data_IF_491801174606
#
_entry.id   IF_491801174606
#
_cell.length_a   1.000
_cell.length_b   1.000
_cell.length_c   1.000
_cell.angle_alpha   90.00
_cell.angle_beta   90.00
_cell.angle_gamma   90.00
#
_symmetry.space_group_name_H-M   'P 1'
#
loop_
_entity.id
_entity.type
_entity.pdbx_description
1 polymer ?
#
# COMPACT_ATOMS: atom_id res chain seq x y z
N UNK A 1 5.41 -30.08 3.31
CA UNK A 1 4.83 -28.29 4.45
C UNK A 1 3.58 -28.48 4.79
N UNK A 2 3.02 -28.85 6.11
CA UNK A 2 1.51 -27.86 6.92
C UNK A 2 1.65 -27.07 6.68
N UNK A 3 0.62 -26.44 5.43
CA UNK A 3 0.07 -25.28 5.95
C UNK A 3 -1.19 -25.05 7.03
N UNK A 4 -0.44 -24.06 8.00
CA UNK A 4 -0.87 -23.86 9.44
C UNK A 4 -2.29 -22.95 9.39
N UNK A 5 -3.22 -23.84 9.54
CA UNK A 5 -4.32 -23.23 9.58
C UNK A 5 -5.20 -22.35 10.82
N UNK A 6 -5.33 -21.25 10.03
CA UNK A 6 -5.81 -20.07 11.16
C UNK A 6 -6.73 -20.63 12.06
N UNK A 7 -6.58 -20.47 13.63
CA UNK A 7 -7.43 -20.78 14.34
C UNK A 7 -8.90 -20.68 14.02
N UNK A 8 -9.87 -21.50 14.52
CA UNK A 8 -11.20 -20.62 14.16
C UNK A 8 -11.77 -19.50 15.06
N UNK A 9 -11.00 -19.26 15.75
CA UNK A 9 -10.84 -18.22 16.78
C UNK A 9 -10.29 -16.79 16.57
N UNK A 10 -9.94 -16.89 15.13
CA UNK A 10 -8.57 -15.75 14.57
C UNK A 10 -9.95 -14.58 14.38
N UNK A 11 -9.44 -13.51 14.26
CA UNK A 11 -10.14 -12.48 14.81
C UNK A 11 -9.38 -11.55 13.79
N UNK A 12 -9.31 -10.50 12.38
CA UNK A 12 -8.87 -9.60 12.16
C UNK A 12 -8.89 -8.16 13.22
N UNK A 13 -7.85 -7.86 14.02
CA UNK A 13 -8.23 -6.79 14.83
C UNK A 13 -7.85 -5.73 14.10
N UNK A 14 -7.63 -5.40 12.95
CA UNK A 14 -7.90 -3.82 12.15
C UNK A 14 -9.35 -3.61 12.08
N UNK A 15 -10.02 -3.15 13.23
CA UNK A 15 -11.03 -2.46 13.01
C UNK A 15 -11.04 -1.24 12.91
N UNK A 16 -11.54 -0.73 11.62
CA UNK A 16 -11.78 0.78 11.40
C UNK A 16 -12.54 1.07 12.65
N UNK A 17 -11.63 2.46 12.85
CA UNK A 17 -12.32 3.51 14.77
C UNK A 17 -13.73 3.47 13.97
N UNK A 18 -14.76 2.48 15.11
CA UNK A 18 -15.79 2.66 14.50
C UNK A 18 -17.08 3.96 15.33
N UNK A 19 -16.26 4.96 16.20
CA UNK A 19 -17.10 5.73 16.11
C UNK A 19 -16.28 6.90 15.26
N UNK A 20 -16.77 8.43 14.61
CA UNK A 20 -16.85 9.56 14.61
C UNK A 20 -15.97 9.94 15.72
N UNK A 21 -15.09 10.45 16.37
CA UNK A 21 -14.63 11.24 17.42
C UNK A 21 -14.93 12.43 17.05
N UNK A 22 -15.56 12.98 17.40
CA UNK A 22 -16.14 14.56 17.57
C UNK A 22 -15.11 15.76 17.47
N UNK A 23 -14.92 15.93 16.37
CA UNK A 23 -13.61 16.68 15.79
C UNK A 23 -13.79 18.53 15.56
N UNK A 24 -15.01 18.60 16.77
CA UNK A 24 -15.26 19.86 16.80
C UNK A 24 -14.58 20.75 17.36
N UNK A 25 -14.61 20.12 19.02
CA UNK A 25 -12.89 21.08 19.52
C UNK A 25 -11.96 21.16 19.03
N UNK A 26 -11.33 19.46 18.37
CA UNK A 26 -9.78 19.70 17.80
C UNK A 26 -9.97 20.95 16.79
N UNK A 27 -11.16 21.11 16.14
CA UNK A 27 -11.19 21.97 14.77
C UNK A 27 -11.00 23.48 15.63
N UNK A 28 -11.92 23.80 16.96
CA UNK A 28 -11.76 24.87 17.27
C UNK A 28 -10.48 25.76 18.41
N UNK A 29 -9.01 24.67 18.40
CA UNK A 29 -7.80 24.73 18.71
C UNK A 29 -7.29 25.20 17.65
N UNK A 30 -7.67 24.10 16.28
CA UNK A 30 -6.99 24.35 15.08
C UNK A 30 -7.42 25.73 14.54
N UNK A 31 -8.54 26.49 14.79
CA UNK A 31 -8.67 27.61 14.02
C UNK A 31 -8.68 28.49 14.97
N UNK A 32 -7.86 28.53 16.32
CA UNK A 32 -7.46 29.53 17.29
C UNK A 32 -5.51 29.44 16.51
N UNK A 33 -4.93 28.24 16.16
CA UNK A 33 -3.57 28.41 16.04
C UNK A 33 -3.60 29.18 14.13
N UNK A 34 -4.72 29.22 13.51
CA UNK A 34 -4.20 29.54 12.07
C UNK A 34 -4.39 31.27 12.48
N UNK A 35 -4.95 31.51 13.20
CA UNK A 35 -5.78 32.79 13.52
C UNK A 35 -4.88 33.85 13.63
N UNK A 36 -3.82 33.51 14.69
CA UNK A 36 -2.39 33.75 15.56
C UNK A 36 -1.59 33.68 14.13
N UNK A 37 -1.04 32.37 13.20
CA UNK A 37 -0.42 32.10 12.24
C UNK A 37 -0.70 31.31 10.98
N UNK A 38 -1.47 32.26 9.69
CA UNK A 38 -1.89 31.79 8.30
C UNK A 38 -1.29 31.08 7.73
N UNK A 39 -0.03 31.57 7.78
CA UNK A 39 1.25 30.99 6.71
C UNK A 39 1.38 29.34 7.21
N UNK A 40 0.93 28.46 8.60
CA UNK A 40 1.30 27.95 9.79
C UNK A 40 0.50 26.10 8.68
N UNK A 41 1.36 24.95 7.68
CA UNK A 41 0.65 24.22 7.72
C UNK A 41 0.14 22.98 8.72
N UNK A 42 -0.35 21.70 8.36
CA UNK A 42 -0.73 21.25 9.20
C UNK A 42 0.01 20.68 10.28
N UNK A 43 1.03 20.13 9.74
CA UNK A 43 2.43 20.25 11.20
C UNK A 43 3.00 20.79 11.96
N UNK A 44 2.84 22.07 11.80
CA UNK A 44 3.14 23.42 12.03
C UNK A 44 2.02 23.61 13.13
N UNK A 45 0.61 23.55 12.68
CA UNK A 45 -0.52 23.69 13.94
C UNK A 45 -0.40 22.70 14.42
N UNK A 46 -0.17 21.12 14.29
CA UNK A 46 0.07 19.96 15.09
C UNK A 46 1.24 20.28 16.16
N UNK A 47 2.51 21.03 16.00
CA UNK A 47 4.10 20.98 16.71
C UNK A 47 3.07 22.29 18.06
N UNK A 48 2.25 23.35 17.58
CA UNK A 48 1.65 24.07 18.74
C UNK A 48 0.68 23.40 19.17
N UNK A 49 0.15 23.00 19.13
CA UNK A 49 -1.37 22.34 19.44
C UNK A 49 -0.43 21.30 20.45
N UNK A 50 0.95 20.53 20.03
CA UNK A 50 1.31 19.33 20.83
C UNK A 50 1.94 20.19 22.32
N UNK A 51 2.92 20.89 21.64
CA UNK A 51 4.01 21.67 22.49
C UNK A 51 3.61 22.94 23.30
N UNK A 52 2.92 23.54 23.19
CA UNK A 52 1.88 24.60 23.74
C UNK A 52 0.23 24.73 24.43
N UNK A 53 0.03 23.82 23.38
CA UNK A 53 -1.60 23.73 24.28
C UNK A 53 -1.77 22.30 24.94
N UNK A 54 -0.56 21.54 25.20
CA UNK A 54 -0.39 20.32 25.18
C UNK A 54 -1.92 18.73 25.24
N UNK A 55 -2.17 19.15 24.10
CA UNK A 55 -3.32 18.30 23.33
C UNK A 55 -2.26 17.48 22.63
N UNK A 56 -2.41 15.78 23.12
CA UNK A 56 -1.86 14.86 22.70
C UNK A 56 -2.83 14.62 20.91
N UNK A 57 -2.73 14.61 20.16
CA UNK A 57 -3.12 14.25 18.86
C UNK A 57 -2.25 13.93 17.85
N UNK A 58 -2.35 13.00 16.92
CA UNK A 58 -2.03 12.72 15.95
C UNK A 58 -1.76 13.36 14.83
N UNK A 59 -0.43 14.05 14.44
CA UNK A 59 -0.42 14.70 12.81
C UNK A 59 -1.72 14.41 11.73
N UNK A 60 -1.71 12.58 12.06
CA UNK A 60 -2.39 12.33 10.73
C UNK A 60 -3.55 13.37 10.56
N UNK A 61 -4.60 12.97 12.47
CA UNK A 61 -5.75 13.68 12.79
C UNK A 61 -5.93 14.89 12.39
N UNK A 62 -4.72 15.94 12.36
CA UNK A 62 -4.70 17.36 12.25
C UNK A 62 -4.89 17.40 11.00
N UNK A 63 -4.21 16.38 10.15
CA UNK A 63 -4.03 16.78 8.77
C UNK A 63 -5.62 16.24 8.11
N UNK A 64 -6.50 15.44 8.67
CA UNK A 64 -7.85 15.10 8.20
C UNK A 64 -8.61 16.26 8.63
N UNK A 65 -8.52 16.36 9.83
CA UNK A 65 -9.49 17.98 10.18
C UNK A 65 -9.51 18.80 9.64
N UNK A 66 -8.10 19.73 9.31
CA UNK A 66 -7.99 20.48 8.42
C UNK A 66 -8.37 19.92 6.83
N UNK A 67 -8.09 19.40 6.58
CA UNK A 67 -8.58 18.93 4.91
C UNK A 67 -10.23 19.06 5.06
N UNK A 68 -10.63 18.60 5.77
CA UNK A 68 -12.37 18.13 5.63
C UNK A 68 -13.12 19.43 6.19
N UNK A 69 -12.40 20.50 6.65
CA UNK A 69 -12.26 21.90 7.14
C UNK A 69 -12.16 22.63 5.57
N UNK A 70 -11.44 22.48 4.92
CA UNK A 70 -10.81 23.07 3.94
C UNK A 70 -9.62 24.25 4.59
N UNK A 71 -8.58 24.12 5.39
CA UNK A 71 -7.94 24.50 6.28
C UNK A 71 -6.46 24.51 5.86
N UNK A 72 -6.36 23.43 4.65
CA UNK A 72 -4.95 23.33 4.26
C UNK A 72 -4.50 24.46 2.96
N UNK A 73 -3.18 24.55 3.67
CA UNK A 73 -2.45 25.79 2.93
C UNK A 73 -2.39 24.96 1.25
N UNK A 74 -2.98 26.33 0.33
CA UNK A 74 -2.68 26.01 -0.88
C UNK A 74 -0.93 26.10 -1.11
N UNK A 75 -0.81 24.29 -2.22
CA UNK A 75 0.41 23.65 -2.64
C UNK A 75 0.38 24.29 -3.56
N UNK A 76 1.30 24.75 -4.73
CA UNK A 76 0.97 25.22 -5.80
C UNK A 76 2.01 23.87 -6.22
N UNK A 77 1.38 23.07 -7.13
CA UNK A 77 1.89 22.00 -8.11
C UNK A 77 2.23 20.76 -7.41
N UNK A 78 0.57 20.59 -6.37
CA UNK A 78 0.60 18.78 -5.84
C UNK A 78 -0.31 18.29 -7.24
N UNK A 79 -0.19 17.34 -7.40
CA UNK A 79 -0.82 16.52 -8.72
C UNK A 79 -1.76 16.16 -7.75
N UNK A 80 -3.58 16.66 -8.08
CA UNK A 80 -4.36 15.90 -7.71
C UNK A 80 -4.50 14.65 -6.93
N UNK A 81 -4.30 14.40 -6.18
CA UNK A 81 -4.41 13.10 -5.27
C UNK A 81 -5.64 12.62 -6.10
N UNK A 82 -5.39 11.10 -6.57
CA UNK A 82 -6.60 10.35 -7.40
C UNK A 82 -7.78 9.87 -6.12
N UNK A 83 -8.62 10.93 -6.62
CA UNK A 83 -9.98 10.55 -6.09
C UNK A 83 -10.69 9.49 -6.02
N UNK A 84 -10.30 8.42 -6.86
CA UNK A 84 -10.53 7.23 -6.65
C UNK A 84 -10.42 5.96 -5.71
N UNK A 85 -11.29 5.74 -4.81
CA UNK A 85 -11.64 5.44 -3.52
C UNK A 85 -11.03 4.04 -4.45
N UNK A 86 -9.96 3.07 -3.62
CA UNK A 86 -9.39 1.47 -3.99
C UNK A 86 -10.76 0.54 -3.22
N UNK A 87 -12.35 0.97 -4.18
CA UNK A 87 -13.58 0.16 -3.29
C UNK A 87 -12.96 -1.53 -3.85
N UNK A 88 -12.03 -1.93 -4.04
CA UNK A 88 -11.84 -3.46 -4.87
C UNK A 88 -11.36 -4.28 -3.86
N UNK A 89 -12.06 -5.54 -3.59
CA UNK A 89 -11.87 -6.48 -2.88
C UNK A 89 -10.93 -7.20 -3.64
N UNK A 90 -9.83 -7.16 -2.68
CA UNK A 90 -8.42 -7.80 -3.29
C UNK A 90 -8.24 -9.36 -3.04
N UNK A 91 -9.24 -9.64 -1.42
CA UNK A 91 -9.01 -11.24 -1.21
C UNK A 91 -9.96 -12.17 -1.71
N UNK A 92 -9.91 -13.11 -2.40
CA UNK A 92 -10.23 -14.24 -2.86
C UNK A 92 -10.52 -15.45 -2.40
N UNK A 93 -12.16 -16.07 -2.46
CA UNK A 93 -11.99 -17.36 -1.59
C UNK A 93 -11.11 -18.51 -2.08
N UNK A 94 -10.42 -18.78 -3.31
CA UNK A 94 -9.99 -19.65 -3.60
C UNK A 94 -8.49 -19.11 -4.28
N UNK A 95 -7.76 -20.45 -3.56
CA UNK A 95 -6.05 -19.82 -4.27
C UNK A 95 -5.85 -20.46 -5.34
N UNK A 96 -5.06 -19.33 -6.22
CA UNK A 96 -4.74 -19.18 -7.56
C UNK A 96 -5.52 -18.53 -8.12
N UNK A 97 -6.53 -18.00 -7.63
CA UNK A 97 -7.50 -16.93 -8.79
C UNK A 97 -6.85 -15.83 -8.83
N UNK A 98 -5.93 -14.83 -7.56
CA UNK A 98 -5.62 -13.54 -8.16
C UNK A 98 -4.13 -13.60 -6.83
N UNK A 99 -2.97 -13.56 -7.49
CA UNK A 99 -2.05 -12.74 -6.86
C UNK A 99 -1.90 -11.69 -6.47
N UNK A 100 -1.01 -11.04 -6.05
CA UNK A 100 -0.67 -9.80 -6.28
C UNK A 100 0.97 -9.55 -6.09
N UNK A 101 1.66 -8.18 -6.65
CA UNK A 101 2.66 -8.37 -6.11
C UNK A 101 3.01 -6.64 -5.95
N UNK A 102 3.68 -6.08 -5.09
CA UNK A 102 4.21 -4.67 -4.35
C UNK A 102 5.25 -4.70 -4.41
N UNK A 103 6.04 -3.52 -4.28
CA UNK A 103 7.59 -3.10 -3.95
C UNK A 103 7.87 -2.74 -2.29
N UNK A 104 8.47 -2.97 -1.66
CA UNK A 104 8.65 -1.99 -0.52
C UNK A 104 10.12 -1.55 -0.50
N UNK A 105 10.12 -0.74 0.40
CA UNK A 105 11.79 0.10 0.82
C UNK A 105 11.69 -0.59 2.05
N UNK A 106 13.55 -0.70 2.67
CA UNK A 106 13.82 -0.66 3.97
C UNK A 106 14.60 0.02 3.63
N UNK A 107 14.99 1.17 4.74
CA UNK A 107 16.41 1.62 5.12
C UNK A 107 17.30 0.89 5.80
N UNK A 108 18.80 0.77 5.98
CA UNK A 108 19.37 0.00 6.08
C UNK A 108 20.28 1.19 7.30
N UNK A 109 20.76 0.74 8.55
CA UNK A 109 21.62 1.42 9.37
C UNK A 109 22.51 2.12 9.34
N UNK A 110 23.51 1.34 8.10
CA UNK A 110 24.47 1.85 7.19
C UNK A 110 24.03 3.16 6.22
N UNK A 111 22.67 3.21 6.32
CA UNK A 111 22.40 4.41 4.65
C UNK A 111 22.11 3.75 3.66
N UNK A 112 22.36 2.20 3.70
CA UNK A 112 21.84 1.81 2.18
C UNK A 112 20.15 1.70 2.41
N UNK A 113 19.79 1.42 1.27
CA UNK A 113 18.70 1.03 0.84
C UNK A 113 18.03 -0.65 0.15
N UNK A 114 17.64 -1.33 0.88
CA UNK A 114 16.93 -2.75 0.11
C UNK A 114 15.95 -2.60 -0.19
N UNK A 115 16.08 -2.85 -1.82
CA UNK A 115 14.62 -2.42 -1.98
C UNK A 115 13.65 -4.04 -2.37
N UNK A 116 12.55 -4.65 -2.04
CA UNK A 116 11.97 -5.77 -2.18
C UNK A 116 10.81 -6.11 -3.02
N UNK A 117 9.97 -6.60 -3.72
CA UNK A 117 9.31 -6.75 -4.10
C UNK A 117 9.18 -8.58 -4.11
N UNK A 118 7.66 -8.64 -3.77
CA UNK A 118 7.15 -10.08 -3.49
C UNK A 118 5.94 -10.41 -4.09
N UNK A 119 5.94 -11.59 -4.13
CA UNK A 119 4.22 -12.32 -5.01
C UNK A 119 3.91 -12.87 -3.60
N UNK A 120 2.36 -12.74 -3.77
CA UNK A 120 1.72 -13.66 -2.68
C UNK A 120 0.39 -13.37 -3.48
N UNK A 121 -0.27 -14.55 -3.14
CA UNK A 121 -1.32 -15.30 -3.10
C UNK A 121 -3.00 -14.62 -2.33
N UNK A 122 -3.93 -13.88 -2.67
CA UNK A 122 -4.71 -13.17 -2.42
C UNK A 122 -5.56 -13.84 -1.78
N UNK A 123 -5.94 -15.55 -1.48
CA UNK A 123 -6.40 -16.05 -0.74
C UNK A 123 -6.20 -16.25 0.43
N UNK A 124 -4.94 -16.99 0.98
CA UNK A 124 -4.18 -17.55 1.91
C UNK A 124 -3.20 -16.51 2.16
N UNK A 125 -2.66 -15.58 1.77
CA UNK A 125 -1.74 -14.80 1.68
C UNK A 125 -0.04 -15.50 2.20
N UNK A 126 -0.35 -16.69 1.27
CA UNK A 126 1.22 -17.10 1.16
C UNK A 126 1.96 -16.13 0.31
N UNK A 127 3.46 -15.70 0.69
CA UNK A 127 4.20 -15.16 -0.50
C UNK A 127 4.94 -16.46 -1.11
N UNK A 128 4.73 -16.34 -2.53
CA UNK A 128 4.98 -17.45 -3.23
C UNK A 128 6.93 -17.23 -3.85
N UNK A 129 7.17 -16.16 -4.09
CA UNK A 129 8.68 -15.72 -4.83
C UNK A 129 8.50 -14.09 -3.81
N UNK A 130 9.98 -14.03 -3.68
CA UNK A 130 10.56 -12.48 -3.79
C UNK A 130 11.92 -12.07 -4.07
N UNK A 131 12.25 -10.95 -4.84
CA UNK A 131 13.43 -10.49 -4.62
C UNK A 131 13.81 -9.08 -4.06
N UNK A 132 15.03 -9.25 -4.01
CA UNK A 132 15.59 -8.12 -3.42
C UNK A 132 16.88 -7.31 -3.77
N UNK A 133 17.08 -5.92 -4.03
CA UNK A 133 18.13 -5.64 -4.90
C UNK A 133 18.16 -4.14 -3.94
N UNK A 134 19.57 -3.76 -3.94
CA UNK A 134 19.72 -2.50 -3.60
C UNK A 134 19.76 -1.33 -4.26
N UNK A 135 19.55 -1.77 -5.78
CA UNK A 135 18.83 -0.52 -6.69
C UNK A 135 17.68 -0.40 -6.89
N UNK A 136 17.51 0.02 -8.30
CA UNK A 136 15.79 -0.08 -8.43
C UNK A 136 15.58 -1.16 -9.02
N UNK A 137 13.95 -1.46 -8.69
CA UNK A 137 13.36 -2.60 -9.16
C UNK A 137 12.93 -2.82 -10.73
N UNK A 138 13.48 -3.78 -11.68
CA UNK A 138 13.74 -3.52 -13.00
C UNK A 138 12.52 -4.50 -13.73
N UNK A 139 11.97 -4.16 -15.09
CA UNK A 139 11.07 -5.47 -15.54
C UNK A 139 10.99 -6.46 -15.35
N UNK A 140 13.02 -6.91 -15.45
CA UNK A 140 13.73 -8.07 -15.45
C UNK A 140 13.31 -9.02 -14.64
N UNK A 141 13.44 -8.17 -13.16
CA UNK A 141 13.45 -8.77 -11.54
C UNK A 141 12.27 -8.93 -11.52
N UNK A 142 10.86 -8.13 -11.95
CA UNK A 142 10.00 -8.96 -12.25
C UNK A 142 9.35 -9.96 -12.78
N UNK A 143 10.07 -10.01 -14.24
CA UNK A 143 9.73 -10.93 -14.78
C UNK A 143 10.26 -12.46 -13.69
N UNK A 144 11.60 -12.24 -13.32
CA UNK A 144 12.28 -13.51 -12.35
C UNK A 144 11.54 -14.16 -11.35
N UNK A 145 11.11 -12.33 -10.70
CA UNK A 145 9.42 -12.61 -9.47
C UNK A 145 8.25 -13.48 -10.26
N UNK A 146 7.84 -13.50 -11.36
CA UNK A 146 6.81 -14.25 -11.36
C UNK A 146 6.91 -15.52 -12.12
N UNK A 147 8.33 -15.91 -12.76
CA UNK A 147 8.84 -17.00 -13.20
C UNK A 147 8.81 -17.90 -12.04
N UNK A 148 9.57 -17.39 -10.65
CA UNK A 148 9.77 -18.79 -9.80
C UNK A 148 8.25 -18.57 -8.65
N UNK A 149 7.63 -17.82 -8.80
CA UNK A 149 5.86 -17.45 -8.14
C UNK A 149 5.12 -18.52 -9.40
N UNK A 150 5.31 -19.47 -10.47
CA UNK A 150 4.77 -19.84 -10.82
C UNK A 150 5.33 -21.40 -10.77
N UNK A 151 6.82 -21.66 -10.81
CA UNK A 151 7.56 -22.84 -10.15
C UNK A 151 7.56 -22.93 -8.68
N UNK A 152 7.24 -22.00 -7.82
CA UNK A 152 7.54 -22.34 -6.47
C UNK A 152 6.16 -22.60 -6.40
N UNK A 153 4.72 -23.00 -7.36
CA UNK A 153 3.10 -23.14 -6.70
C UNK A 153 3.17 -24.51 -7.28
N UNK A 154 3.76 -24.72 -8.52
CA UNK A 154 3.41 -25.40 -9.77
C UNK A 154 4.61 -26.33 -9.70
N UNK A 155 5.64 -26.27 -9.54
CA UNK A 155 7.01 -26.83 -10.08
C UNK A 155 7.53 -26.84 -11.64
N UNK A 156 8.77 -26.80 -11.80
CA UNK A 156 9.60 -26.32 -12.86
C UNK A 156 8.66 -26.33 -14.46
N UNK A 157 8.21 -27.39 -14.74
CA UNK A 157 7.27 -27.62 -16.14
C UNK A 157 5.97 -27.83 -16.27
N UNK A 158 5.19 -27.24 -14.82
CA UNK A 158 3.95 -26.94 -14.72
C UNK A 158 3.23 -25.46 -14.92
N UNK A 159 2.47 -25.32 -15.65
CA UNK A 159 1.71 -24.07 -15.96
C UNK A 159 -0.25 -24.25 -14.96
N UNK A 160 -0.45 -23.33 -14.49
CA UNK A 160 -1.44 -22.82 -13.90
C UNK A 160 -2.35 -23.56 -15.09
N UNK A 161 -3.46 -24.04 -14.80
CA UNK A 161 -4.17 -25.12 -15.08
C UNK A 161 -5.64 -23.58 -15.39
N UNK A 162 -5.61 -22.40 -15.30
CA UNK A 162 -6.87 -21.32 -15.62
C UNK A 162 -5.61 -20.39 -15.28
N UNK A 163 -6.48 -19.13 -15.82
CA UNK A 163 -5.78 -17.86 -15.84
C UNK A 163 -5.57 -17.15 -14.59
N UNK A 164 -4.58 -16.63 -13.93
CA UNK A 164 -4.49 -15.87 -12.71
C UNK A 164 -4.42 -15.00 -12.97
N UNK A 165 -4.98 -14.17 -11.92
CA UNK A 165 -5.10 -12.63 -12.17
C UNK A 165 -3.96 -12.28 -11.07
N UNK A 166 -2.63 -11.41 -11.70
CA UNK A 166 -1.75 -10.81 -11.57
C UNK A 166 -1.73 -9.26 -11.06
N UNK A 167 -2.06 -9.05 -9.89
CA UNK A 167 -2.42 -7.93 -9.42
C UNK A 167 -1.36 -6.51 -8.69
N UNK A 168 -0.81 -5.55 -9.65
CA UNK A 168 -0.02 -4.65 -9.43
C UNK A 168 -0.58 -3.49 -8.93
N UNK A 169 0.25 -2.54 -8.41
CA UNK A 169 -0.24 -0.75 -8.88
C UNK A 169 0.47 -0.47 -10.16
N UNK A 170 0.26 0.80 -10.37
CA UNK A 170 0.87 1.27 -11.14
C UNK A 170 2.10 1.51 -12.15
N UNK A 171 3.45 1.36 -11.04
CA UNK A 171 4.54 0.88 -11.17
C UNK A 171 5.53 0.73 -12.64
N UNK A 172 6.02 1.84 -12.90
CA UNK A 172 6.76 1.41 -14.30
C UNK A 172 7.11 -0.20 -14.43
N UNK A 173 7.83 -0.62 -13.59
CA UNK A 173 8.45 -1.59 -13.35
C UNK A 173 7.48 -3.01 -13.92
N UNK A 174 6.18 -2.57 -13.29
CA UNK A 174 4.88 -3.84 -13.46
C UNK A 174 4.02 -3.19 -14.86
N UNK A 175 3.66 -1.81 -15.19
CA UNK A 175 3.20 -1.25 -16.54
C UNK A 175 3.87 -1.73 -17.70
N UNK A 176 5.18 -2.06 -17.44
CA UNK A 176 5.90 -2.13 -18.73
C UNK A 176 5.56 -3.35 -20.48
N UNK A 177 5.38 -3.01 -21.06
CA UNK A 177 5.24 -3.97 -22.33
C UNK A 177 5.81 -5.45 -22.26
N UNK A 178 6.96 -5.76 -22.07
CA UNK A 178 7.97 -6.83 -21.82
C UNK A 178 7.34 -7.39 -20.51
N UNK A 179 6.64 -6.90 -19.13
CA UNK A 179 6.27 -7.34 -18.03
C UNK A 179 5.00 -7.95 -18.41
N UNK A 180 4.13 -7.07 -19.00
CA UNK A 180 3.06 -7.60 -19.05
C UNK A 180 2.59 -8.81 -19.99
N UNK A 181 3.96 -8.74 -20.98
CA UNK A 181 4.15 -10.03 -21.95
C UNK A 181 4.34 -11.40 -21.67
N UNK A 182 5.61 -10.69 -20.89
CA UNK A 182 5.61 -11.97 -19.69
C UNK A 182 4.50 -13.02 -18.59
N UNK A 183 4.55 -11.53 -18.52
CA UNK A 183 3.36 -12.16 -17.30
C UNK A 183 2.46 -13.44 -18.00
N UNK A 184 1.54 -13.00 -18.99
CA UNK A 184 0.73 -13.60 -20.02
C UNK A 184 1.19 -15.12 -20.80
N UNK A 185 2.74 -15.07 -21.15
CA UNK A 185 3.04 -16.03 -21.27
C UNK A 185 3.08 -17.52 -20.07
N UNK A 186 3.20 -16.69 -18.72
CA UNK A 186 3.05 -17.46 -17.73
C UNK A 186 1.74 -17.99 -17.47
N UNK A 187 0.85 -17.52 -18.41
CA UNK A 187 -0.82 -18.15 -18.24
C UNK A 187 -1.29 -16.83 -16.55
N UNK A 188 -0.47 -15.71 -16.26
CA UNK A 188 -0.64 -14.60 -15.32
C UNK A 188 -1.40 -13.64 -16.41
N UNK A 189 -2.71 -13.00 -15.83
CA UNK A 189 -3.58 -12.09 -16.91
C UNK A 189 -3.20 -10.42 -15.47
N UNK A 190 -2.13 -9.84 -16.54
CA UNK A 190 -2.08 -8.54 -15.93
C UNK A 190 -3.13 -7.35 -15.17
N UNK A 191 -3.39 -7.23 -14.24
CA UNK A 191 -4.79 -6.59 -13.67
C UNK A 191 -3.62 -5.07 -12.61
N UNK A 192 -4.06 -3.89 -12.94
CA UNK A 192 -3.27 -2.98 -12.13
C UNK A 192 -4.64 -2.18 -11.27
N UNK A 193 -3.93 -1.34 -10.09
CA UNK A 193 -5.02 -0.82 -9.28
C UNK A 193 -5.64 0.25 -10.35
N UNK A 194 -6.88 0.91 -10.24
CA UNK A 194 -7.51 2.06 -10.51
C UNK A 194 -7.04 3.73 -10.84
#
# INVERSE_FOLDING_TARGET
MNKRVRSLHWKDQRQARQQPQDDTVLLSHIKTVINEQQSYGYRRVWAILKHQQAISVNHKRVYRVMRDANLLLYRQGLQKTSTRRHDGVIQVDESNKRWCSDGLEINCDNGDKVRVAFALDCCDREILSWVATTKGITSHLISDLMMQAIEQRFGIDHRPNQSIEWLTDNGSCYTAHETKSFARMLGLKPVTTP
#
